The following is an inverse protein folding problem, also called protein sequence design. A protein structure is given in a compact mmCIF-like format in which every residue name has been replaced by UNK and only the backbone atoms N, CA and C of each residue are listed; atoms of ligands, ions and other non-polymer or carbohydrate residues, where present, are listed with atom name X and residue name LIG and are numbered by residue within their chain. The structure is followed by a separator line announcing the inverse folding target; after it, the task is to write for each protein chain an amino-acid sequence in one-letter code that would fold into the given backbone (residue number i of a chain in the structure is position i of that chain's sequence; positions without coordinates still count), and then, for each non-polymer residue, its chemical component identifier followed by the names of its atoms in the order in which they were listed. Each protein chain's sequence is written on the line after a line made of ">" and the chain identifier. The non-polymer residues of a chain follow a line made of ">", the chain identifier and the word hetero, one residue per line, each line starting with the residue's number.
data_IF_572117158468
#
_entry.id   IF_572117158468
#
_cell.length_a   1.000
_cell.length_b   1.000
_cell.length_c   1.000
_cell.angle_alpha   90.00
_cell.angle_beta   90.00
_cell.angle_gamma   90.00
#
_symmetry.space_group_name_H-M   'P 1'
#
loop_
_entity.id
_entity.type
_entity.pdbx_description
1 polymer ?
#
# COMPACT_ATOMS: atom_id res chain seq x y z
N UNK A 1 -31.85 -6.97 48.80
CA UNK A 1 -32.81 -6.22 48.64
C UNK A 1 -32.56 -6.25 46.82
N UNK A 2 -33.54 -6.95 46.16
CA UNK A 2 -33.22 -7.42 44.91
C UNK A 2 -33.79 -6.24 43.64
N UNK A 3 -32.71 -6.54 42.59
CA UNK A 3 -33.00 -5.89 41.47
C UNK A 3 -32.08 -6.23 40.02
N UNK A 4 -32.03 -7.87 39.96
CA UNK A 4 -32.00 -8.37 38.27
C UNK A 4 -33.43 -7.50 37.47
N UNK A 5 -32.57 -6.82 36.22
CA UNK A 5 -33.51 -6.54 35.24
C UNK A 5 -33.03 -8.07 34.18
N UNK A 6 -33.88 -8.50 33.96
CA UNK A 6 -33.92 -9.52 32.85
C UNK A 6 -34.75 -8.47 31.25
N UNK A 7 -33.65 -8.32 30.15
CA UNK A 7 -34.66 -7.98 28.99
C UNK A 7 -34.36 -9.08 28.12
N UNK A 8 -35.41 -9.48 27.78
CA UNK A 8 -35.87 -10.62 26.57
C UNK A 8 -35.96 -10.16 25.27
N UNK A 9 -35.67 -11.17 24.46
CA UNK A 9 -35.48 -11.11 22.68
C UNK A 9 -37.12 -10.13 22.54
N UNK A 10 -36.99 -10.05 21.13
CA UNK A 10 -37.85 -10.30 20.40
C UNK A 10 -36.73 -9.58 19.29
N UNK A 11 -36.14 -10.19 17.67
CA UNK A 11 -37.53 -11.51 16.93
C UNK A 11 -37.98 -10.79 15.37
N UNK A 12 -37.05 -10.39 14.86
CA UNK A 12 -37.03 -9.94 13.44
C UNK A 12 -36.45 -10.31 12.19
N UNK A 13 -36.63 -11.66 11.74
CA UNK A 13 -36.35 -12.13 10.84
C UNK A 13 -37.02 -11.31 9.46
N UNK A 14 -36.15 -10.79 8.34
CA UNK A 14 -36.64 -10.51 7.12
C UNK A 14 -35.88 -11.32 6.30
N UNK A 15 -37.29 -12.00 5.60
CA UNK A 15 -36.66 -12.99 4.67
C UNK A 15 -36.75 -11.39 3.24
N UNK A 16 -35.65 -11.72 2.84
CA UNK A 16 -35.42 -10.95 1.51
C UNK A 16 -35.68 -12.23 0.51
N UNK A 17 -37.09 -11.91 -0.69
CA UNK A 17 -36.95 -12.46 -1.31
C UNK A 17 -36.20 -12.84 -2.42
N UNK A 18 -35.94 -14.02 -3.50
CA UNK A 18 -35.00 -14.01 -4.29
C UNK A 18 -35.84 -13.80 -5.65
N UNK A 19 -35.60 -12.94 -6.53
CA UNK A 19 -36.49 -12.65 -7.43
C UNK A 19 -35.95 -13.35 -8.64
N UNK A 20 -35.90 -14.54 -9.36
CA UNK A 20 -35.55 -15.08 -10.45
C UNK A 20 -36.48 -14.71 -11.57
N UNK A 21 -35.83 -13.46 -12.38
CA UNK A 21 -36.20 -13.06 -13.67
C UNK A 21 -34.98 -13.81 -14.86
N UNK A 22 -36.20 -15.09 -15.16
CA UNK A 22 -35.83 -15.41 -16.40
C UNK A 22 -35.93 -14.34 -17.45
N UNK A 23 -35.35 -14.08 -18.38
CA UNK A 23 -35.49 -13.16 -19.50
C UNK A 23 -35.39 -14.16 -20.80
N UNK A 24 -36.26 -14.76 -21.42
CA UNK A 24 -35.80 -15.84 -22.94
C UNK A 24 -34.93 -15.53 -23.75
N UNK A 25 -34.62 -15.90 -24.65
CA UNK A 25 -34.06 -15.75 -25.92
C UNK A 25 -34.28 -15.17 -27.05
N UNK A 26 -33.48 -15.02 -27.49
CA UNK A 26 -33.24 -13.86 -28.94
C UNK A 26 -32.11 -14.22 -29.83
N UNK A 27 -32.56 -15.26 -30.63
CA UNK A 27 -31.78 -15.58 -31.66
C UNK A 27 -31.70 -14.02 -32.74
N UNK A 28 -30.50 -13.97 -32.93
CA UNK A 28 -30.36 -13.11 -33.85
C UNK A 28 -29.12 -13.39 -34.94
N UNK A 29 -29.12 -13.97 -36.06
CA UNK A 29 -28.64 -14.49 -37.33
C UNK A 29 -27.25 -13.55 -37.24
N UNK A 30 -26.39 -14.33 -38.26
CA UNK A 30 -24.68 -13.42 -38.19
C UNK A 30 -25.07 -12.89 -39.30
N UNK A 31 -24.17 -11.66 -39.15
CA UNK A 31 -24.25 -10.96 -40.45
C UNK A 31 -22.83 -11.23 -40.88
N UNK A 32 -22.10 -11.31 -42.04
CA UNK A 32 -21.09 -11.52 -43.09
C UNK A 32 -20.91 -10.26 -43.65
N UNK A 33 -19.89 -9.51 -42.89
CA UNK A 33 -19.18 -8.79 -43.90
C UNK A 33 -17.26 -8.58 -43.86
N UNK A 34 -17.33 -9.39 -45.06
CA UNK A 34 -16.06 -9.31 -45.30
C UNK A 34 -15.80 -7.64 -46.03
N UNK A 35 -14.73 -7.27 -45.69
CA UNK A 35 -14.50 -6.23 -45.88
C UNK A 35 -12.75 -6.10 -45.85
N UNK A 36 -12.31 -6.33 -47.00
CA UNK A 36 -10.46 -5.84 -47.74
C UNK A 36 -9.77 -5.07 -47.08
N UNK A 37 -8.94 -5.33 -46.67
CA UNK A 37 -7.71 -4.35 -46.39
C UNK A 37 -7.15 -3.19 -47.10
N UNK A 38 -7.33 -2.03 -46.97
CA UNK A 38 -6.92 -1.51 -47.87
C UNK A 38 -5.09 -0.79 -47.26
N UNK A 39 -4.22 -1.16 -48.17
CA UNK A 39 -2.79 -0.71 -47.73
C UNK A 39 -2.60 0.43 -48.12
N UNK A 40 -2.07 1.45 -46.86
CA UNK A 40 -1.12 2.81 -47.34
C UNK A 40 0.20 2.74 -45.67
N UNK A 41 0.59 3.89 -46.10
CA UNK A 41 1.83 3.79 -45.94
C UNK A 41 3.11 3.79 -45.03
N UNK A 42 4.50 2.58 -45.49
CA UNK A 42 5.51 2.90 -44.44
C UNK A 42 5.92 3.99 -44.51
N UNK A 43 6.20 4.68 -42.54
CA UNK A 43 6.34 5.49 -42.24
C UNK A 43 7.98 5.18 -41.88
N UNK A 44 8.78 5.90 -42.49
CA UNK A 44 10.39 5.93 -42.27
C UNK A 44 10.37 6.33 -40.86
N UNK A 45 11.02 4.95 -39.72
CA UNK A 45 11.66 5.25 -38.35
C UNK A 45 12.74 6.05 -38.02
N UNK A 46 11.99 7.07 -37.26
CA UNK A 46 13.65 8.03 -36.56
C UNK A 46 14.17 7.15 -35.76
N UNK A 47 14.93 6.61 -36.08
CA UNK A 47 15.66 5.85 -34.31
C UNK A 47 15.76 6.78 -32.81
N UNK A 48 15.35 6.39 -32.28
CA UNK A 48 15.47 6.86 -30.99
C UNK A 48 16.92 7.68 -30.20
N UNK A 49 17.08 8.40 -30.04
CA UNK A 49 18.50 9.31 -29.59
C UNK A 49 18.29 8.57 -28.09
N UNK A 50 18.86 7.51 -27.48
CA UNK A 50 19.01 6.89 -26.67
C UNK A 50 20.25 8.22 -25.99
N UNK A 51 19.88 9.33 -25.32
CA UNK A 51 20.44 9.93 -24.35
C UNK A 51 21.13 9.17 -23.35
N UNK A 52 22.22 8.87 -23.05
CA UNK A 52 22.67 7.91 -21.32
C UNK A 52 21.83 8.76 -20.10
N UNK A 53 21.02 8.48 -19.43
CA UNK A 53 20.89 9.06 -18.09
C UNK A 53 22.43 9.38 -17.25
N UNK A 54 21.98 11.15 -16.95
CA UNK A 54 23.08 11.51 -15.98
C UNK A 54 23.25 10.50 -14.95
N UNK A 55 24.28 10.19 -14.54
CA UNK A 55 24.92 9.35 -13.30
C UNK A 55 25.14 10.19 -12.90
N UNK A 56 24.21 11.00 -12.03
CA UNK A 56 25.19 12.02 -11.07
C UNK A 56 25.60 11.20 -9.54
N UNK A 57 26.64 10.53 -9.55
CA UNK A 57 26.96 9.87 -8.77
C UNK A 57 27.25 11.03 -6.96
N UNK A 58 26.39 11.61 -6.23
CA UNK A 58 26.30 12.68 -5.28
C UNK A 58 27.32 11.61 -3.83
N UNK A 59 28.48 11.49 -3.30
CA UNK A 59 28.55 10.81 -2.25
C UNK A 59 27.66 11.20 -0.84
N UNK A 60 27.24 10.00 -0.17
CA UNK A 60 26.52 10.61 0.67
C UNK A 60 27.34 11.04 2.11
N UNK A 61 25.80 12.85 2.03
CA UNK A 61 25.68 13.25 3.17
C UNK A 61 24.65 11.96 3.65
N UNK A 62 25.50 11.40 5.54
CA UNK A 62 24.49 10.54 5.62
C UNK A 62 22.92 10.56 5.73
N UNK A 63 21.88 9.53 6.01
CA UNK A 63 20.57 9.67 6.19
C UNK A 63 20.45 11.05 7.39
N UNK A 64 19.52 11.84 6.96
CA UNK A 64 19.14 12.91 8.36
C UNK A 64 18.61 11.81 9.20
N UNK A 65 18.34 10.50 9.20
CA UNK A 65 18.09 9.89 10.22
C UNK A 65 18.85 8.65 10.56
N UNK A 66 19.59 8.60 11.66
CA UNK A 66 20.42 7.93 12.38
C UNK A 66 20.40 6.01 11.74
N UNK A 67 19.11 6.00 11.61
CA UNK A 67 18.86 4.57 11.31
C UNK A 67 18.38 4.98 9.65
N UNK A 68 18.65 5.54 9.02
CA UNK A 68 18.04 5.77 7.51
C UNK A 68 19.22 4.70 6.21
N UNK A 69 20.08 4.32 6.61
CA UNK A 69 20.95 3.81 5.89
C UNK A 69 21.68 4.23 4.87
N UNK A 70 21.12 3.73 2.96
CA UNK A 70 22.09 4.58 2.23
C UNK A 70 21.32 5.39 1.34
N UNK A 71 20.03 6.22 2.20
CA UNK A 71 19.19 6.98 1.32
C UNK A 71 19.80 8.38 0.83
N UNK A 72 19.12 8.93 0.03
CA UNK A 72 19.94 9.52 -1.07
C UNK A 72 19.60 11.03 -0.26
N UNK A 73 18.38 11.11 0.63
CA UNK A 73 17.57 12.82 0.99
C UNK A 73 17.18 13.04 -0.28
N UNK A 74 17.13 14.26 -0.71
CA UNK A 74 16.66 15.13 -1.42
C UNK A 74 16.62 14.31 -2.97
N UNK A 75 15.98 14.09 -3.90
CA UNK A 75 15.98 13.84 -4.80
C UNK A 75 15.50 14.69 -6.20
N UNK A 76 16.33 15.16 -7.18
CA UNK A 76 15.68 15.99 -8.48
C UNK A 76 15.08 14.43 -9.20
N UNK A 77 13.88 15.33 -10.16
CA UNK A 77 13.12 14.84 -11.05
C UNK A 77 13.63 13.26 -11.85
N UNK A 78 13.80 11.80 -11.33
CA UNK A 78 14.25 11.24 -12.41
C UNK A 78 13.88 9.75 -12.11
N UNK A 79 14.42 8.80 -12.36
CA UNK A 79 14.93 7.40 -12.09
C UNK A 79 16.11 7.07 -11.20
N UNK A 80 15.47 6.21 -10.40
CA UNK A 80 16.75 5.69 -9.15
C UNK A 80 16.48 4.12 -8.95
N UNK A 81 17.30 3.80 -8.49
CA UNK A 81 17.44 2.11 -7.80
C UNK A 81 17.81 2.01 -6.33
N UNK A 82 17.17 1.15 -5.88
CA UNK A 82 17.87 1.32 -4.56
C UNK A 82 19.08 0.76 -3.73
N UNK A 83 20.03 1.27 -3.56
CA UNK A 83 21.38 0.60 -2.80
C UNK A 83 21.52 -0.25 -2.02
N UNK A 84 21.02 -0.35 -0.83
CA UNK A 84 20.56 -1.55 0.23
C UNK A 84 19.19 -2.75 -0.07
N UNK A 85 18.27 -1.76 -0.53
CA UNK A 85 16.88 -2.42 0.30
C UNK A 85 17.16 -3.86 -1.12
N UNK A 86 16.69 -5.16 -1.00
CA UNK A 86 16.46 -6.23 -1.24
C UNK A 86 14.74 -7.08 -1.91
N UNK A 87 14.21 -7.10 -2.29
CA UNK A 87 15.26 -7.33 -4.31
C UNK A 87 15.37 -5.42 -4.29
N UNK A 88 16.30 -5.44 -4.97
CA UNK A 88 16.55 -4.23 -5.62
C UNK A 88 15.48 -3.39 -6.58
N UNK A 89 14.89 -1.91 -6.25
CA UNK A 89 13.92 -1.15 -6.69
C UNK A 89 14.53 -0.36 -7.65
N UNK A 90 13.69 -0.47 -8.85
CA UNK A 90 13.72 0.63 -9.48
C UNK A 90 12.52 1.91 -9.65
N UNK A 91 12.80 2.62 -9.49
CA UNK A 91 11.61 3.57 -9.45
C UNK A 91 11.54 5.18 -10.17
N UNK A 92 10.69 5.91 -10.12
CA UNK A 92 11.00 6.88 -11.03
C UNK A 92 9.88 8.38 -9.72
N UNK A 93 10.96 8.95 -9.64
CA UNK A 93 10.11 10.42 -8.57
C UNK A 93 9.72 11.43 -9.57
N UNK A 94 8.95 12.30 -9.51
CA UNK A 94 8.36 14.02 -9.94
C UNK A 94 9.54 14.23 -8.92
N UNK A 95 9.00 15.99 -8.73
CA UNK A 95 9.34 16.87 -8.08
C UNK A 95 9.18 16.90 -6.75
N UNK A 96 10.22 17.37 -5.90
CA UNK A 96 9.81 17.24 -4.43
C UNK A 96 9.73 16.16 -3.78
N UNK A 97 10.24 15.03 -3.96
CA UNK A 97 10.60 13.76 -2.73
C UNK A 97 12.17 13.84 -2.76
N UNK A 98 11.61 13.28 -1.09
CA UNK A 98 12.81 13.04 -0.31
C UNK A 98 12.94 11.00 -0.35
N UNK A 99 14.01 10.80 -0.34
CA UNK A 99 14.38 9.40 0.08
C UNK A 99 14.92 9.51 1.81
N UNK A 100 14.17 8.63 2.06
CA UNK A 100 14.59 9.02 3.96
C UNK A 100 15.20 7.66 4.27
N UNK A 101 14.68 6.70 3.99
CA UNK A 101 15.59 4.99 4.32
C UNK A 101 15.88 4.23 3.20
N UNK A 102 16.93 3.33 3.25
CA UNK A 102 17.37 2.60 2.07
C UNK A 102 17.83 1.68 2.71
N UNK A 103 16.93 0.64 3.23
CA UNK A 103 17.38 -0.47 4.55
C UNK A 103 17.73 -1.61 3.84
N UNK A 104 18.27 -3.17 4.21
CA UNK A 104 17.89 -3.89 3.71
C UNK A 104 16.34 -4.57 3.17
N UNK A 105 15.59 -4.26 4.12
CA UNK A 105 13.87 -4.53 4.18
C UNK A 105 13.28 -3.42 4.16
N UNK A 106 13.48 -2.11 4.55
CA UNK A 106 12.76 -0.76 4.40
C UNK A 106 13.06 0.33 3.62
N UNK A 107 12.05 0.94 2.91
CA UNK A 107 12.63 1.95 2.15
C UNK A 107 11.64 3.15 2.25
N UNK A 108 11.96 4.15 2.48
CA UNK A 108 10.59 4.95 2.24
C UNK A 108 11.29 6.56 1.59
N UNK A 109 10.18 7.21 1.29
CA UNK A 109 9.58 8.63 0.41
C UNK A 109 9.06 9.28 0.84
N UNK A 110 8.80 10.30 1.01
CA UNK A 110 8.04 11.27 1.54
C UNK A 110 8.27 12.96 0.83
N UNK A 111 6.92 13.69 0.79
CA UNK A 111 7.34 14.65 0.22
C UNK A 111 8.05 15.59 1.12
N UNK A 112 8.94 16.58 0.39
CA UNK A 112 9.57 17.36 0.77
C UNK A 112 9.04 18.36 1.66
N UNK A 113 8.11 18.77 1.09
CA UNK A 113 6.81 19.78 1.94
C UNK A 113 6.52 19.15 3.00
N UNK A 114 6.40 17.84 3.51
CA UNK A 114 5.30 17.46 4.60
C UNK A 114 6.01 16.76 5.86
N UNK A 115 5.51 17.81 6.64
CA UNK A 115 6.73 17.83 8.56
C UNK A 115 6.08 16.26 8.76
N UNK A 116 7.77 15.47 9.40
CA UNK A 116 7.63 14.04 9.49
C UNK A 116 7.98 14.39 11.03
N UNK A 117 7.48 15.44 11.90
CA UNK A 117 7.89 15.25 13.37
C UNK A 117 6.87 15.79 13.76
N UNK A 118 5.45 15.85 13.68
CA UNK A 118 4.45 15.35 14.38
C UNK A 118 4.27 13.81 15.21
N UNK A 119 2.94 14.42 15.87
CA UNK A 119 2.61 12.92 16.78
C UNK A 119 2.15 12.02 15.95
N UNK A 120 1.66 11.50 14.61
CA UNK A 120 1.09 10.86 13.41
C UNK A 120 2.39 10.75 12.75
N UNK A 121 3.47 11.23 12.62
CA UNK A 121 4.40 11.52 11.51
C UNK A 121 4.50 12.46 10.25
N UNK A 122 4.31 12.01 9.12
CA UNK A 122 4.04 13.10 8.23
C UNK A 122 3.56 11.46 6.63
N UNK A 123 3.61 12.18 5.89
CA UNK A 123 2.87 11.34 4.66
C UNK A 123 4.12 10.86 4.20
N UNK A 124 3.90 9.40 3.90
CA UNK A 124 5.00 8.82 3.10
C UNK A 124 4.25 7.58 2.45
N UNK A 125 5.13 7.25 1.70
CA UNK A 125 5.13 5.72 0.54
C UNK A 125 6.19 5.14 1.31
N UNK A 126 5.88 4.14 2.04
CA UNK A 126 6.57 2.92 2.55
C UNK A 126 6.47 1.64 1.76
N UNK A 127 8.05 0.88 1.37
CA UNK A 127 8.48 -0.20 1.05
C UNK A 127 8.60 -1.26 2.00
N UNK A 128 8.41 -2.54 2.42
CA UNK A 128 8.52 -3.24 3.43
C UNK A 128 8.73 -4.99 3.17
N UNK A 129 9.93 -4.94 3.18
CA UNK A 129 9.62 -6.62 3.09
C UNK A 129 9.77 -7.67 4.73
N UNK A 130 8.59 -8.75 4.26
CA UNK A 130 8.47 -9.77 5.24
C UNK A 130 7.65 -8.97 6.21
N UNK A 131 6.30 -8.08 5.57
CA UNK A 131 5.49 -7.44 6.69
C UNK A 131 4.85 -8.82 7.53
N UNK A 132 4.13 -8.82 8.89
CA UNK A 132 3.34 -9.76 9.20
C UNK A 132 2.44 -9.04 9.83
N UNK A 133 1.02 -9.04 9.70
CA UNK A 133 -0.05 -8.87 11.02
C UNK A 133 0.38 -8.25 12.30
N UNK A 134 0.07 -7.33 12.35
CA UNK A 134 0.79 -6.68 14.14
C UNK A 134 -0.22 -7.35 15.21
N UNK A 135 0.48 -7.49 16.41
CA UNK A 135 -0.47 -8.67 17.11
C UNK A 135 -1.77 -7.23 17.81
N UNK A 136 -2.83 -7.84 17.80
CA UNK A 136 -3.86 -6.47 18.58
C UNK A 136 -4.24 -7.16 19.92
N UNK A 137 -3.40 -7.69 20.65
CA UNK A 137 -2.84 -7.69 21.97
C UNK A 137 -1.90 -6.41 22.20
N UNK A 138 -1.26 -5.68 21.20
CA UNK A 138 -0.79 -4.70 21.89
C UNK A 138 0.37 -5.18 22.35
N UNK A 139 1.12 -6.14 21.79
CA UNK A 139 2.43 -6.25 22.01
C UNK A 139 3.14 -6.15 21.07
N UNK A 140 4.26 -5.57 20.81
CA UNK A 140 5.21 -5.30 19.29
C UNK A 140 5.83 -7.12 19.35
N UNK A 141 5.07 -7.34 18.29
CA UNK A 141 4.96 -8.90 17.55
C UNK A 141 3.79 -9.38 16.65
N UNK A 142 4.29 -10.02 15.82
CA UNK A 142 3.35 -10.74 15.15
C UNK A 142 1.86 -11.30 15.42
N UNK A 143 1.18 -11.07 15.01
CA UNK A 143 -0.07 -11.34 15.31
C UNK A 143 0.15 -13.10 15.02
N UNK A 144 -0.14 -14.13 16.01
CA UNK A 144 -0.42 -15.67 16.11
C UNK A 144 -1.35 -16.33 14.94
N UNK A 145 -1.17 -17.21 14.26
CA UNK A 145 -1.94 -18.10 13.12
C UNK A 145 -2.68 -17.17 11.93
N UNK A 146 -1.50 -16.10 11.61
CA UNK A 146 -1.66 -15.03 10.53
C UNK A 146 -0.52 -15.52 9.62
N UNK A 147 -0.82 -16.09 8.28
CA UNK A 147 -0.22 -15.86 7.55
C UNK A 147 0.59 -14.63 6.65
N UNK A 148 2.03 -14.52 5.99
CA UNK A 148 2.54 -13.32 5.78
C UNK A 148 2.05 -13.44 4.04
N UNK A 149 0.90 -14.45 3.26
CA UNK A 149 0.62 -13.82 1.86
C UNK A 149 -0.18 -12.80 1.95
N UNK A 150 -0.68 -12.20 0.68
CA UNK A 150 -1.30 -11.02 0.38
C UNK A 150 -2.85 -11.63 0.85
N UNK A 151 -3.26 -12.59 0.53
CA UNK A 151 -4.46 -13.22 1.03
C UNK A 151 -4.55 -13.39 2.42
N UNK A 152 -4.15 -13.88 3.05
CA UNK A 152 -4.25 -14.17 4.78
C UNK A 152 -3.90 -12.87 5.03
N UNK A 153 -3.30 -11.97 5.05
CA UNK A 153 -3.32 -10.41 5.33
C UNK A 153 -4.23 -9.76 5.37
N UNK A 154 -5.00 -9.74 3.90
CA UNK A 154 -5.64 -8.98 3.56
C UNK A 154 -7.07 -9.67 4.11
N UNK A 155 -7.21 -10.83 4.47
CA UNK A 155 -8.47 -11.29 5.20
C UNK A 155 -8.78 -11.35 6.20
N UNK A 156 -7.19 -11.51 7.20
CA UNK A 156 -6.68 -10.70 8.48
C UNK A 156 -7.85 -9.25 9.04
N UNK A 157 -6.94 -8.04 8.44
CA UNK A 157 -7.36 -7.25 8.10
C UNK A 157 -8.78 -7.11 8.25
N UNK A 158 -9.59 -7.53 7.48
CA UNK A 158 -10.99 -7.28 7.07
C UNK A 158 -11.77 -7.73 8.14
N UNK A 159 -11.32 -8.83 8.99
CA UNK A 159 -11.87 -9.26 10.76
C UNK A 159 -11.77 -8.17 11.34
N UNK A 160 -11.63 -7.50 11.62
CA UNK A 160 -11.20 -6.64 12.89
C UNK A 160 -12.47 -5.47 12.61
N UNK A 161 -13.00 -5.75 13.76
CA UNK A 161 -13.87 -4.47 14.06
C UNK A 161 -13.33 -3.24 14.11
N UNK A 162 -11.98 -2.73 14.81
CA UNK A 162 -11.24 -1.52 15.56
C UNK A 162 -10.70 -0.69 13.81
N UNK A 163 -11.24 -1.06 12.46
CA UNK A 163 -10.56 -0.80 11.53
C UNK A 163 -11.57 -0.58 10.40
N UNK A 164 -12.03 0.24 9.54
CA UNK A 164 -12.76 -0.08 8.25
C UNK A 164 -11.77 -0.54 6.91
N UNK A 165 -12.28 -1.36 6.57
CA UNK A 165 -11.49 -2.43 5.57
C UNK A 165 -11.86 -2.23 3.79
N UNK A 166 -11.66 -1.27 3.10
CA UNK A 166 -12.09 -1.80 1.54
C UNK A 166 -12.17 -2.95 1.18
N UNK A 167 -13.15 -3.17 0.30
CA UNK A 167 -13.01 -4.51 -0.67
C UNK A 167 -11.38 -4.65 -0.99
N UNK A 168 -10.66 -5.76 -0.92
CA UNK A 168 -9.50 -5.86 -1.60
C UNK A 168 -9.46 -6.43 -2.96
N UNK A 169 -8.34 -5.40 -3.65
CA UNK A 169 -8.82 -5.85 -5.43
C UNK A 169 -7.28 -6.42 -5.29
N UNK A 170 -7.10 -6.78 -6.59
CA UNK A 170 -6.44 -7.91 -7.27
C UNK A 170 -5.42 -6.68 -8.20
N UNK A 171 -3.81 -7.04 -7.40
CA UNK A 171 -3.39 -5.56 -8.28
C UNK A 171 -2.15 -6.56 -8.33
N UNK A 172 -1.02 -5.79 -9.63
CA UNK A 172 0.14 -5.92 -10.25
C UNK A 172 1.03 -4.99 -9.89
N UNK A 173 2.14 -5.13 -9.70
CA UNK A 173 3.26 -3.89 -8.91
C UNK A 173 4.23 -4.41 -9.45
N UNK A 174 5.34 -3.38 -10.32
CA UNK A 174 6.47 -3.98 -10.47
C UNK A 174 6.55 -5.90 -10.73
N UNK A 175 5.90 -6.11 -11.48
CA UNK A 175 6.22 -7.46 -11.92
C UNK A 175 5.51 -8.54 -10.70
N UNK A 176 5.09 -8.33 -9.37
CA UNK A 176 4.74 -9.02 -8.69
C UNK A 176 2.92 -8.55 -8.29
N UNK A 177 2.37 -9.94 -8.03
CA UNK A 177 0.96 -9.87 -7.97
C UNK A 177 0.67 -10.12 -6.07
N UNK A 178 -0.71 -9.14 -6.36
CA UNK A 178 -1.34 -9.06 -4.50
C UNK A 178 -2.24 -8.79 -4.50
N UNK A 179 -2.67 -8.26 -3.26
CA UNK A 179 -3.80 -7.46 -3.58
C UNK A 179 -3.37 -5.76 -2.32
N UNK A 180 -4.73 -4.75 -3.03
CA UNK A 180 -4.72 -3.56 -2.08
C UNK A 180 -6.20 -3.40 -1.31
N UNK A 181 -5.74 -2.67 -0.17
CA UNK A 181 -6.72 -2.54 0.67
C UNK A 181 -6.72 -1.10 1.00
N UNK A 182 -7.70 -0.54 1.22
CA UNK A 182 -7.97 0.84 1.91
C UNK A 182 -7.95 0.78 3.66
N UNK A 183 -7.72 1.12 4.72
CA UNK A 183 -7.79 0.95 6.07
C UNK A 183 -7.98 2.55 6.36
N UNK A 184 -8.72 2.50 7.82
CA UNK A 184 -9.01 3.93 8.27
C UNK A 184 -9.59 3.04 9.65
N UNK A 185 -8.86 4.00 10.74
CA UNK A 185 -9.34 3.22 11.86
C UNK A 185 -11.00 3.91 12.12
N UNK A 186 -11.76 3.15 12.50
CA UNK A 186 -13.17 3.12 13.22
C UNK A 186 -13.24 4.10 14.30
N UNK A 187 -14.02 5.68 14.44
CA UNK A 187 -14.20 6.36 15.28
C UNK A 187 -15.07 5.60 16.57
N UNK A 188 -13.88 5.86 17.71
CA UNK A 188 -14.07 6.39 18.74
C UNK A 188 -13.84 4.56 19.52
N UNK A 189 -13.53 3.43 18.30
CA UNK A 189 -12.32 2.37 18.61
C UNK A 189 -11.81 2.54 20.13
N UNK A 190 -11.55 1.56 20.80
CA UNK A 190 -10.07 1.55 22.09
C UNK A 190 -9.27 0.60 21.34
N UNK A 191 -8.16 0.64 20.61
CA UNK A 191 -7.24 0.30 20.27
C UNK A 191 -5.83 0.24 21.58
N UNK A 192 -4.99 -0.05 21.09
CA UNK A 192 -3.44 0.24 21.33
C UNK A 192 -3.10 1.41 21.98
N UNK A 193 -2.86 2.25 23.35
CA UNK A 193 -2.16 3.10 23.50
C UNK A 193 -0.48 2.75 23.41
N UNK A 194 -0.16 3.53 22.08
CA UNK A 194 1.44 4.14 21.44
C UNK A 194 1.61 5.10 21.61
N UNK A 195 2.85 5.90 22.36
CA UNK A 195 2.92 6.88 22.09
C UNK A 195 2.09 7.45 22.83
N UNK A 196 1.29 7.76 23.71
CA UNK A 196 -0.03 8.75 24.39
C UNK A 196 -0.96 8.74 23.51
N UNK A 197 -1.05 8.36 22.47
CA UNK A 197 -2.12 8.13 21.25
C UNK A 197 -2.79 6.86 21.35
N UNK A 198 -3.93 6.67 20.81
CA UNK A 198 -4.90 5.66 20.64
C UNK A 198 -4.89 5.09 18.99
N UNK A 199 -4.08 3.97 18.96
CA UNK A 199 -4.09 3.37 17.64
C UNK A 199 -3.93 2.01 17.34
N UNK A 200 -4.46 1.59 16.12
CA UNK A 200 -4.42 0.23 15.68
C UNK A 200 -3.13 -0.07 15.28
N UNK A 201 -2.72 -1.49 16.30
CA UNK A 201 -1.61 -1.99 15.60
C UNK A 201 -2.04 -2.76 13.66
N UNK A 202 -1.10 -2.29 12.62
CA UNK A 202 -1.14 -2.74 11.26
C UNK A 202 -0.54 -4.02 10.61
N UNK A 203 0.83 -3.62 10.90
CA UNK A 203 2.45 -4.25 9.99
C UNK A 203 3.09 -4.52 11.12
N UNK A 204 3.81 -5.19 11.22
CA UNK A 204 5.27 -5.55 11.55
C UNK A 204 6.41 -6.42 11.30
N UNK A 205 7.48 -5.57 11.60
CA UNK A 205 8.85 -6.25 10.09
C UNK A 205 9.03 -7.58 11.18
N UNK A 206 9.54 -8.58 10.46
CA UNK A 206 10.54 -10.03 11.05
C UNK A 206 11.35 -9.57 11.88
N UNK A 207 11.26 -8.63 12.63
CA UNK A 207 13.00 -7.70 13.26
C UNK A 207 14.37 -9.32 12.63
N UNK A 208 14.32 -9.36 11.36
CA UNK A 208 15.44 -9.71 10.46
C UNK A 208 15.99 -8.87 9.55
N UNK A 209 14.72 -8.83 8.43
CA UNK A 209 15.21 -7.87 7.66
C UNK A 209 14.17 -6.37 7.82
N UNK A 210 13.50 -6.50 8.33
CA UNK A 210 12.31 -5.23 8.72
C UNK A 210 12.29 -5.17 10.27
N UNK A 211 12.18 -3.85 10.27
CA UNK A 211 12.21 -3.53 11.82
C UNK A 211 10.87 -2.67 12.16
N UNK A 212 9.90 -2.22 11.03
CA UNK A 212 8.72 -2.04 11.00
C UNK A 212 7.69 -2.13 12.04
N UNK A 213 7.60 -1.37 12.65
CA UNK A 213 6.06 -1.35 13.35
C UNK A 213 5.35 0.17 13.13
N UNK A 214 4.05 -0.49 12.45
CA UNK A 214 3.35 0.92 12.31
C UNK A 214 1.59 0.63 13.09
N UNK A 215 0.63 1.50 13.14
CA UNK A 215 -0.11 1.91 13.18
C UNK A 215 -1.38 2.35 12.57
N UNK A 216 -2.60 2.25 12.55
CA UNK A 216 -3.40 3.41 11.90
C UNK A 216 -4.15 3.69 13.26
N UNK A 217 -4.45 5.15 13.06
CA UNK A 217 -5.06 6.13 13.68
C UNK A 217 -6.32 6.82 13.33
N UNK A 218 -6.71 7.81 14.09
CA UNK A 218 -8.16 8.47 13.28
C UNK A 218 -7.60 9.72 12.52
N UNK A 219 -6.23 10.23 12.59
CA UNK A 219 -5.38 10.80 11.66
C UNK A 219 -4.66 10.56 10.65
N UNK A 220 -4.98 9.55 10.64
CA UNK A 220 -4.54 8.79 9.14
C UNK A 220 -5.17 8.21 8.44
N UNK A 221 -4.90 7.95 7.18
CA UNK A 221 -5.56 7.17 6.21
C UNK A 221 -4.40 6.12 5.50
N UNK A 222 -4.53 4.72 5.35
CA UNK A 222 -3.59 3.84 5.19
C UNK A 222 -4.09 3.31 3.98
N UNK A 223 -3.11 3.01 2.75
CA UNK A 223 -3.01 2.20 1.68
C UNK A 223 -2.22 1.33 1.45
N UNK A 224 -2.65 -0.26 2.03
CA UNK A 224 -1.47 -1.16 1.78
C UNK A 224 -1.67 -1.88 0.46
N UNK A 225 -0.65 -1.78 -0.08
CA UNK A 225 -0.02 -2.76 -1.34
C UNK A 225 0.47 -3.96 -0.89
N UNK A 226 0.07 -5.07 -0.58
CA UNK A 226 0.53 -6.64 -0.75
C UNK A 226 0.84 -7.47 -1.55
N UNK A 227 2.31 -7.64 -1.99
CA UNK A 227 2.68 -8.18 -3.21
C UNK A 227 3.43 -9.23 -2.48
N UNK A 228 2.87 -10.71 -2.79
CA UNK A 228 3.43 -12.19 -2.74
C UNK A 228 5.06 -12.16 -3.32
N UNK A 229 5.91 -12.31 -2.67
CA UNK A 229 7.20 -12.87 -3.12
C UNK A 229 7.77 -14.32 -2.35
N UNK A 230 8.51 -14.62 -3.34
CA UNK A 230 9.10 -16.60 -3.13
C UNK A 230 9.40 -16.50 -1.88
N UNK A 231 10.22 -15.00 -1.01
CA UNK A 231 10.75 -15.26 0.43
C UNK A 231 9.54 -14.75 1.63
N UNK A 232 8.20 -14.35 0.93
CA UNK A 232 7.84 -13.26 1.86
C UNK A 232 6.80 -12.98 0.81
N UNK A 233 6.56 -11.32 1.32
CA UNK A 233 6.04 -10.31 0.50
C UNK A 233 6.56 -9.01 0.66
N UNK A 234 6.50 -8.31 -0.31
CA UNK A 234 7.22 -7.05 -0.38
C UNK A 234 5.52 -6.23 0.11
N UNK A 235 5.31 -5.32 1.06
CA UNK A 235 4.15 -4.23 1.41
C UNK A 235 4.22 -3.33 0.91
N UNK A 236 3.96 -1.86 -0.11
CA UNK A 236 3.92 -0.91 -0.08
C UNK A 236 2.81 -0.55 0.89
N UNK A 237 3.52 0.58 1.63
CA UNK A 237 2.45 1.23 2.28
C UNK A 237 2.06 2.74 2.33
N UNK A 238 1.51 3.24 1.80
CA UNK A 238 0.69 4.49 1.44
C UNK A 238 -0.08 5.43 2.77
N UNK A 239 0.66 6.09 3.19
CA UNK A 239 0.45 6.76 5.05
C UNK A 239 0.02 8.67 4.75
N UNK A 240 -1.38 8.46 4.78
CA UNK A 240 -1.45 9.61 4.51
C UNK A 240 -1.94 10.31 5.91
N UNK A 241 -1.50 11.65 6.08
CA UNK A 241 -2.06 12.21 7.76
C UNK A 241 -2.73 12.99 6.88
N UNK A 242 -4.18 13.45 7.46
CA UNK A 242 -5.70 13.71 6.71
C UNK A 242 -5.32 15.38 6.94
N UNK A 243 -4.12 15.98 7.92
CA UNK A 243 -4.22 17.44 7.84
C UNK A 243 -3.33 17.87 7.08
N UNK A 244 -2.23 16.86 6.19
CA UNK A 244 -1.32 17.53 5.25
C UNK A 244 -2.22 17.23 4.00
N UNK A 245 -2.70 16.47 3.66
CA UNK A 245 -3.45 16.26 2.30
C UNK A 245 -4.87 15.52 2.50
N UNK A 246 -5.56 15.72 1.56
CA UNK A 246 -7.14 14.85 1.31
C UNK A 246 -6.46 13.66 0.50
N UNK A 247 -7.14 12.58 1.52
CA UNK A 247 -6.51 10.81 0.83
C UNK A 247 -6.71 10.71 -0.71
N UNK A 248 -7.45 11.26 -0.98
CA UNK A 248 -7.88 10.67 -2.56
C UNK A 248 -6.64 11.61 -3.57
N UNK A 249 -6.35 12.99 -3.27
CA UNK A 249 -5.40 13.97 -3.52
C UNK A 249 -3.73 13.48 -3.75
N UNK A 250 -3.59 12.92 -2.12
CA UNK A 250 -2.18 12.29 -1.75
C UNK A 250 -2.40 11.32 -2.45
N UNK A 251 -3.10 10.10 -2.59
CA UNK A 251 -2.47 8.69 -3.80
C UNK A 251 -2.44 8.94 -5.15
N UNK A 252 -3.18 9.91 -5.39
CA UNK A 252 -3.06 10.74 -6.95
C UNK A 252 -1.35 10.80 -7.06
N UNK A 253 -1.28 11.95 -6.17
CA UNK A 253 0.48 12.33 -5.95
C UNK A 253 1.85 11.10 -5.79
N UNK A 254 1.37 10.23 -5.02
CA UNK A 254 1.79 8.57 -4.93
C UNK A 254 2.18 8.06 -5.95
N UNK A 255 0.82 7.56 -6.54
CA UNK A 255 0.80 6.72 -8.07
C UNK A 255 1.46 6.41 -8.80
N UNK A 256 1.78 8.26 -9.77
CA UNK A 256 3.08 7.44 -10.39
C UNK A 256 4.52 6.85 -10.09
N UNK A 257 4.46 7.00 -8.87
CA UNK A 257 5.96 5.86 -8.56
C UNK A 257 5.62 4.92 -8.14
N UNK A 258 4.08 4.58 -7.38
CA UNK A 258 3.78 3.50 -7.88
C UNK A 258 3.75 2.54 -9.34
N UNK A 259 3.32 3.47 -10.12
CA UNK A 259 3.05 2.70 -11.04
C UNK A 259 4.86 2.58 -11.83
N UNK A 260 5.58 3.14 -11.36
CA UNK A 260 6.49 2.83 -12.22
C UNK A 260 7.75 2.03 -11.54
N UNK A 261 7.28 1.40 -10.35
CA UNK A 261 8.24 0.25 -9.79
C UNK A 261 8.36 -0.63 -10.60
N UNK A 262 9.51 -0.89 -10.35
CA UNK A 262 10.34 -2.59 -11.11
C UNK A 262 10.87 -3.38 -9.83
N UNK A 263 10.84 -4.03 -9.54
CA UNK A 263 11.86 -5.76 -8.82
C UNK A 263 12.87 -6.00 -9.45
N UNK A 264 14.03 -6.15 -8.74
CA UNK A 264 14.68 -7.33 -9.40
C UNK A 264 14.42 -8.50 -9.43
N UNK A 265 14.76 -9.26 -10.20
CA UNK A 265 14.52 -10.32 -10.21
C UNK A 265 16.14 -11.42 -10.09
#
# INVERSE_FOLDING_TARGET
>A
MVGSARFALLGLAAACAYVLGACAGGDVDPVPYASTPAAAPSSTASGPATSPPPTTSMQPIGCPYDHGGTCLFELEPGTYTTTTFEPSITYTVPEGWVNAEDLPGNFLLHLDADDQLGGAGGSYLGIYRNAHAAAISCVEDAQEGVGTSSRELAEWFTSLEMIEVSEPQLVSVGGLDGLQVDISQVPGAEPCTFGGGVSTPLIIGDGKVSDLHHVVSAEIDVRLVILDHEDGNVTLEITNVLEQHPTQEYRAIVQPIVDSLAFGV
#
